data_IF_976953688161
#
_entry.id   IF_976953688161
#
_cell.length_a   1.000
_cell.length_b   1.000
_cell.length_c   1.000
_cell.angle_alpha   90.00
_cell.angle_beta   90.00
_cell.angle_gamma   90.00
#
_symmetry.space_group_name_H-M   'P 1'
#
loop_
_entity.id
_entity.type
_entity.pdbx_description
1 polymer ?
#
# COMPACT_ATOMS: atom_id res chain seq x y z
N UNK A 1 49.09 -17.39 -7.32
CA UNK A 1 47.89 -15.95 -6.63
C UNK A 1 47.46 -15.53 -7.40
N UNK A 2 47.50 -15.35 -8.85
CA UNK A 2 46.49 -14.65 -9.91
C UNK A 2 44.94 -15.09 -9.91
N UNK A 3 44.99 -16.48 -10.32
CA UNK A 3 44.01 -17.30 -10.23
C UNK A 3 43.27 -17.38 -9.08
N UNK A 4 43.84 -17.33 -7.93
CA UNK A 4 43.26 -17.44 -6.82
C UNK A 4 42.61 -16.05 -6.38
N UNK A 5 42.79 -15.52 -6.20
CA UNK A 5 42.56 -13.86 -6.48
C UNK A 5 41.15 -13.32 -6.94
N UNK A 6 41.37 -13.99 -8.90
CA UNK A 6 40.38 -14.09 -10.01
C UNK A 6 38.94 -14.81 -9.18
N UNK A 7 39.55 -15.81 -8.60
CA UNK A 7 38.35 -16.38 -8.39
C UNK A 7 37.60 -16.46 -7.19
N UNK A 8 38.13 -15.37 -6.28
CA UNK A 8 37.23 -15.15 -5.00
C UNK A 8 36.48 -13.91 -5.56
N UNK A 9 37.44 -12.92 -6.76
CA UNK A 9 36.48 -11.57 -6.90
C UNK A 9 35.35 -11.90 -7.77
N UNK A 10 35.48 -13.15 -8.53
CA UNK A 10 34.12 -13.73 -9.37
C UNK A 10 32.85 -14.38 -8.06
N UNK A 11 33.45 -14.83 -7.08
CA UNK A 11 32.68 -15.35 -6.13
C UNK A 11 31.72 -14.16 -5.65
N UNK A 12 32.39 -12.93 -5.03
CA UNK A 12 31.96 -11.80 -4.80
C UNK A 12 30.81 -11.37 -5.40
N UNK A 13 31.56 -10.48 -6.46
CA UNK A 13 30.50 -10.57 -7.86
C UNK A 13 29.02 -10.93 -8.41
N UNK A 14 28.81 -12.70 -8.11
CA UNK A 14 28.11 -13.73 -8.02
C UNK A 14 27.04 -13.16 -6.83
N UNK A 15 27.68 -12.56 -6.06
CA UNK A 15 26.90 -12.44 -5.19
C UNK A 15 25.66 -11.01 -4.77
N UNK A 16 26.92 -9.93 -5.18
CA UNK A 16 26.04 -8.67 -5.33
C UNK A 16 25.15 -8.78 -6.63
N UNK A 17 25.47 -9.45 -8.10
CA UNK A 17 24.22 -9.81 -8.79
C UNK A 17 23.31 -10.42 -8.20
N UNK A 18 23.24 -11.49 -7.43
CA UNK A 18 22.27 -12.42 -7.03
C UNK A 18 21.53 -11.23 -5.64
N UNK A 19 22.15 -10.51 -4.80
CA UNK A 19 21.54 -9.51 -4.17
C UNK A 19 20.93 -8.52 -4.56
N UNK A 20 20.84 -8.00 -5.56
CA UNK A 20 20.78 -6.91 -6.32
C UNK A 20 19.43 -7.61 -7.15
N UNK A 21 19.15 -8.81 -8.28
CA UNK A 21 18.09 -9.37 -8.81
C UNK A 21 17.39 -9.68 -7.72
N UNK A 22 17.62 -9.93 -6.47
CA UNK A 22 16.66 -10.75 -5.05
C UNK A 22 15.71 -9.67 -4.92
N UNK A 23 16.50 -8.13 -4.49
CA UNK A 23 16.42 -7.78 -3.97
C UNK A 23 14.95 -6.83 -5.13
N UNK A 24 15.08 -6.60 -6.78
CA UNK A 24 14.55 -6.30 -7.50
C UNK A 24 13.62 -7.15 -7.18
N UNK A 25 13.22 -8.61 -7.53
CA UNK A 25 12.52 -9.45 -7.55
C UNK A 25 11.21 -8.84 -6.32
N UNK A 26 11.68 -8.63 -4.91
CA UNK A 26 11.25 -8.50 -4.00
C UNK A 26 10.58 -6.92 -4.14
N UNK A 27 11.13 -6.04 -4.63
CA UNK A 27 10.85 -4.66 -4.74
C UNK A 27 10.99 -3.81 -5.72
N UNK A 28 10.05 -3.26 -6.49
CA UNK A 28 10.38 -2.92 -7.76
C UNK A 28 11.38 -1.55 -7.25
N UNK A 29 12.67 -1.64 -8.17
CA UNK A 29 13.38 -0.77 -8.21
C UNK A 29 14.76 -1.01 -6.67
N UNK A 30 14.31 -2.02 -6.08
CA UNK A 30 15.67 -1.47 -4.73
C UNK A 30 16.77 -2.72 -5.02
N UNK A 31 16.74 -3.67 -6.35
CA UNK A 31 18.00 -3.55 -7.05
C UNK A 31 19.14 -2.90 -7.25
N UNK A 32 17.90 -1.83 -7.84
CA UNK A 32 18.74 -0.48 -8.75
C UNK A 32 19.38 0.00 -7.51
N UNK A 33 18.31 0.48 -6.57
CA UNK A 33 18.96 1.59 -5.32
C UNK A 33 20.22 0.69 -4.68
N UNK A 34 20.13 -0.40 -4.41
CA UNK A 34 21.34 -1.26 -4.05
C UNK A 34 23.05 -1.15 -4.84
N UNK A 35 22.81 -1.23 -6.47
CA UNK A 35 23.71 -0.58 -7.23
C UNK A 35 24.01 0.74 -7.18
N UNK A 36 22.86 1.51 -6.77
CA UNK A 36 23.29 2.81 -6.05
C UNK A 36 23.91 3.86 -7.19
N UNK A 37 23.93 4.12 -8.13
CA UNK A 37 24.65 4.66 -9.01
C UNK A 37 23.77 6.38 -9.34
N UNK A 38 23.35 7.29 -9.66
CA UNK A 38 22.50 8.47 -9.23
C UNK A 38 21.38 7.85 -10.32
N UNK A 39 22.13 7.32 -11.94
CA UNK A 39 20.62 7.25 -12.62
C UNK A 39 20.21 6.37 -12.16
N UNK A 40 20.93 5.03 -11.58
CA UNK A 40 19.68 3.56 -10.98
C UNK A 40 19.23 4.35 -10.38
N UNK A 41 19.23 5.49 -9.18
CA UNK A 41 18.45 5.41 -7.99
C UNK A 41 17.48 6.54 -8.44
N UNK A 42 17.48 7.24 -9.72
CA UNK A 42 16.55 7.76 -10.34
C UNK A 42 15.30 7.44 -10.90
N UNK A 43 15.71 5.99 -11.72
CA UNK A 43 15.47 5.32 -11.90
C UNK A 43 14.00 4.25 -11.47
N UNK A 44 14.73 4.00 -9.60
CA UNK A 44 14.58 3.05 -8.78
C UNK A 44 13.43 3.83 -8.29
N UNK A 45 13.74 5.00 -8.07
CA UNK A 45 12.46 6.21 -7.52
C UNK A 45 11.40 5.92 -8.20
N UNK A 46 11.76 6.79 -10.06
CA UNK A 46 10.61 6.71 -10.55
C UNK A 46 9.62 5.90 -10.55
N UNK A 47 9.92 4.12 -10.92
CA UNK A 47 9.29 3.32 -11.03
C UNK A 47 8.69 3.03 -9.76
N UNK A 48 9.62 2.99 -8.64
CA UNK A 48 8.60 3.10 -7.22
C UNK A 48 6.90 4.15 -6.90
N UNK A 49 7.71 5.15 -7.55
CA UNK A 49 6.33 5.86 -7.76
C UNK A 49 5.15 6.00 -8.41
N UNK A 50 6.06 5.05 -9.78
CA UNK A 50 4.43 4.99 -11.30
C UNK A 50 3.97 3.54 -10.04
N UNK A 51 4.53 2.56 -9.88
CA UNK A 51 3.15 1.68 -8.72
C UNK A 51 3.01 2.02 -7.59
N UNK A 52 3.00 2.99 -7.27
CA UNK A 52 2.10 4.14 -5.81
C UNK A 52 0.83 4.84 -6.22
N UNK A 53 1.20 5.13 -7.84
CA UNK A 53 0.53 5.88 -8.28
C UNK A 53 -0.82 5.04 -9.21
N UNK A 54 -0.03 3.72 -9.54
CA UNK A 54 -1.17 2.64 -10.06
C UNK A 54 -1.85 1.97 -9.58
N UNK A 55 -1.53 1.72 -7.81
CA UNK A 55 -2.06 1.33 -6.96
C UNK A 55 -3.65 2.24 -6.54
N UNK A 56 -2.92 3.82 -7.08
CA UNK A 56 -4.13 4.88 -6.50
C UNK A 56 -4.76 4.78 -7.39
N UNK A 57 -4.15 4.79 -8.63
CA UNK A 57 -5.51 4.43 -10.23
C UNK A 57 -6.26 3.33 -9.82
N UNK A 58 -5.59 2.24 -9.35
CA UNK A 58 -6.57 0.90 -9.59
C UNK A 58 -7.37 1.14 -8.14
N UNK A 59 -7.55 1.61 -6.70
CA UNK A 59 -8.26 1.67 -6.14
C UNK A 59 -9.70 2.80 -6.06
N UNK A 60 -8.96 4.09 -7.05
CA UNK A 60 -9.65 5.07 -7.43
C UNK A 60 -10.85 4.51 -8.41
N UNK A 61 -10.65 3.70 -9.06
CA UNK A 61 -10.95 3.00 -10.25
C UNK A 61 -12.08 1.81 -9.89
N UNK A 62 -12.19 1.27 -8.79
CA UNK A 62 -12.46 0.21 -7.39
C UNK A 62 -11.62 -0.92 -8.59
N UNK A 63 -10.82 -1.14 -9.24
CA UNK A 63 -10.01 -2.23 -10.12
C UNK A 63 -10.96 -2.26 -11.78
N UNK A 64 -11.54 -1.29 -11.67
CA UNK A 64 -12.08 -1.00 -13.28
C UNK A 64 -10.67 -1.23 -14.35
N UNK A 65 -9.94 -0.31 -14.16
CA UNK A 65 -8.96 -0.45 -14.90
C UNK A 65 -7.19 -1.66 -14.71
N UNK A 66 -7.94 -2.44 -13.75
CA UNK A 66 -6.94 -3.29 -13.50
C UNK A 66 -6.22 -4.19 -14.66
N UNK A 67 -6.92 -4.51 -15.33
CA UNK A 67 -6.63 -5.32 -16.57
C UNK A 67 -5.50 -4.43 -17.31
N UNK A 68 -5.56 -3.04 -17.21
CA UNK A 68 -4.51 -2.54 -18.40
C UNK A 68 -3.47 -2.17 -16.99
N UNK A 69 -3.77 -1.57 -15.69
CA UNK A 69 -2.65 -1.48 -14.39
C UNK A 69 -1.95 -2.10 -13.88
N UNK A 70 -2.33 -3.71 -14.26
CA UNK A 70 -1.49 -4.83 -13.33
C UNK A 70 -0.40 -5.16 -14.55
N UNK A 71 -0.75 -4.99 -15.82
CA UNK A 71 0.49 -5.33 -16.50
C UNK A 71 1.30 -4.74 -16.80
N UNK A 72 1.03 -3.50 -16.64
CA UNK A 72 1.78 -2.33 -16.50
C UNK A 72 2.64 -2.12 -15.57
N UNK A 73 2.12 -2.46 -14.16
CA UNK A 73 3.08 -2.89 -13.35
C UNK A 73 3.95 -3.64 -13.48
N UNK A 74 3.37 -4.96 -13.74
CA UNK A 74 4.49 -6.18 -13.95
C UNK A 74 5.44 -5.52 -15.16
N UNK A 75 5.22 -5.08 -16.03
CA UNK A 75 6.44 -4.56 -17.23
C UNK A 75 7.22 -3.62 -16.27
N UNK A 76 6.82 -2.92 -15.62
CA UNK A 76 7.93 -1.73 -14.75
C UNK A 76 9.00 -2.79 -13.89
N UNK A 77 7.94 -3.33 -13.03
CA UNK A 77 8.62 -4.18 -12.16
C UNK A 77 9.87 -5.12 -13.31
N UNK A 78 9.39 -5.98 -13.88
CA UNK A 78 10.30 -6.86 -14.46
C UNK A 78 11.26 -5.83 -15.47
N UNK A 79 11.20 -4.75 -15.87
CA UNK A 79 12.24 -3.85 -16.28
C UNK A 79 13.31 -3.55 -15.42
N UNK A 80 12.97 -3.89 -13.94
CA UNK A 80 14.02 -3.07 -13.21
C UNK A 80 14.56 -4.21 -12.81
N UNK A 81 13.92 -5.70 -12.43
CA UNK A 81 14.15 -6.84 -12.40
C UNK A 81 15.58 -7.23 -13.33
N UNK A 82 14.99 -6.69 -14.98
CA UNK A 82 16.30 -6.89 -16.06
C UNK A 82 17.65 -5.91 -15.78
N UNK A 83 17.26 -4.86 -15.71
CA UNK A 83 18.20 -3.49 -15.48
C UNK A 83 19.12 -4.29 -14.60
N UNK A 84 18.75 -4.82 -13.14
CA UNK A 84 19.53 -4.90 -12.24
C UNK A 84 20.39 -6.08 -12.28
N UNK A 85 20.48 -7.15 -13.43
CA UNK A 85 20.70 -8.33 -13.94
C UNK A 85 21.64 -8.46 -15.30
N UNK A 86 21.88 -6.87 -15.63
CA UNK A 86 21.99 -6.69 -17.00
C UNK A 86 23.58 -6.12 -16.23
N UNK A 87 23.18 -4.80 -15.48
CA UNK A 87 24.42 -4.70 -14.77
C UNK A 87 25.55 -4.85 -14.11
N UNK A 88 25.68 -6.12 -14.18
CA UNK A 88 26.84 -6.85 -13.77
C UNK A 88 27.10 -8.05 -15.10
N UNK A 89 26.83 -8.00 -16.06
CA UNK A 89 27.63 -8.68 -17.36
C UNK A 89 28.71 -8.16 -17.56
N UNK A 90 29.74 -8.91 -17.84
CA UNK A 90 31.29 -8.11 -18.16
C UNK A 90 31.26 -6.92 -18.90
N UNK A 91 31.99 -5.89 -17.93
CA UNK A 91 32.60 -4.88 -18.62
C UNK A 91 33.75 -5.57 -19.33
N UNK A 92 33.34 -4.49 -20.68
CA UNK A 92 34.72 -4.12 -22.16
C UNK A 92 35.23 -3.49 -21.35
N UNK A 93 35.68 -2.90 -20.56
CA UNK A 93 37.00 -1.99 -19.93
C UNK A 93 37.35 -2.07 -18.61
N UNK A 94 38.63 -2.03 -18.12
CA UNK A 94 39.28 -2.31 -17.01
C UNK A 94 39.07 -1.24 -15.69
N UNK A 95 38.74 0.02 -16.56
CA UNK A 95 38.52 1.37 -15.76
C UNK A 95 36.85 1.05 -15.19
N UNK A 96 35.79 0.57 -16.16
CA UNK A 96 34.57 0.34 -15.65
C UNK A 96 34.40 -0.61 -14.09
N UNK A 97 35.37 -1.92 -14.74
CA UNK A 97 35.37 -2.31 -13.92
C UNK A 97 35.92 -2.02 -12.58
N UNK A 98 36.99 -1.32 -12.13
CA UNK A 98 37.47 -1.08 -10.93
C UNK A 98 36.28 0.42 -10.36
N UNK A 99 35.72 0.78 -11.21
CA UNK A 99 34.75 1.51 -10.44
C UNK A 99 33.15 0.97 -9.84
N UNK A 100 33.15 -0.16 -10.77
CA UNK A 100 31.92 -0.88 -9.97
C UNK A 100 32.44 -1.82 -8.68
N UNK A 101 33.57 -2.27 -8.73
CA UNK A 101 34.04 -3.00 -7.64
C UNK A 101 34.19 -1.83 -6.72
N UNK A 102 34.52 -0.59 -6.41
CA UNK A 102 34.76 0.38 -5.29
C UNK A 102 33.08 1.01 -4.71
N UNK A 103 32.26 0.98 -5.80
CA UNK A 103 31.54 1.13 -5.13
C UNK A 103 30.58 -0.03 -4.49
N UNK A 104 30.26 -1.29 -5.23
CA UNK A 104 30.16 -2.11 -4.09
C UNK A 104 30.68 -3.01 -2.99
N UNK A 105 32.17 -2.05 -2.95
CA UNK A 105 32.65 -2.09 -1.66
C UNK A 105 32.21 -1.06 -0.95
N UNK A 106 31.57 -0.28 -1.16
CA UNK A 106 31.56 0.82 -0.51
C UNK A 106 30.54 0.72 0.52
N UNK A 107 30.61 1.25 2.31
CA UNK A 107 29.63 0.90 3.09
C UNK A 107 28.40 1.65 2.97
N UNK A 108 27.32 1.13 3.30
CA UNK A 108 25.87 1.64 3.18
C UNK A 108 25.15 0.61 1.78
N UNK A 109 25.84 -0.43 1.22
CA UNK A 109 25.22 -0.93 0.29
C UNK A 109 23.67 -1.63 0.45
N UNK A 110 24.16 -2.63 1.18
CA UNK A 110 22.99 -3.52 2.15
C UNK A 110 21.50 -2.26 2.17
N UNK A 111 22.07 -0.85 2.98
CA UNK A 111 21.26 0.05 3.52
C UNK A 111 19.68 1.21 2.51
N UNK A 112 20.67 1.48 0.98
CA UNK A 112 20.21 1.80 0.10
C UNK A 112 19.44 0.73 -0.57
N UNK A 113 19.56 -0.82 -0.59
CA UNK A 113 18.53 -1.46 -0.82
C UNK A 113 17.95 -1.55 0.40
N UNK A 114 17.49 -2.02 1.58
CA UNK A 114 16.69 -1.56 2.18
C UNK A 114 16.12 -0.49 2.20
N UNK A 115 16.65 0.59 1.69
CA UNK A 115 15.68 2.02 1.79
C UNK A 115 15.09 1.70 0.40
N UNK A 116 15.24 1.19 -0.42
CA UNK A 116 14.31 0.56 -1.54
C UNK A 116 13.20 0.05 -1.01
N UNK A 117 13.28 -1.12 -0.60
CA UNK A 117 12.51 -1.51 0.00
C UNK A 117 11.54 -1.03 0.66
N UNK A 118 11.66 -0.19 1.65
CA UNK A 118 10.94 0.75 2.38
C UNK A 118 10.25 1.57 1.49
N UNK A 119 11.15 2.56 0.82
CA UNK A 119 10.16 3.22 -0.03
C UNK A 119 9.00 2.68 -1.11
N UNK A 120 9.35 1.49 -1.71
CA UNK A 120 8.29 0.45 -2.20
C UNK A 120 6.88 0.32 -1.56
N UNK A 121 7.11 -0.23 -0.53
CA UNK A 121 6.07 -0.61 0.32
C UNK A 121 5.83 0.65 1.40
N UNK A 122 6.36 1.85 1.40
CA UNK A 122 5.14 2.81 1.54
C UNK A 122 4.53 3.67 0.32
N UNK A 123 5.51 3.39 -0.56
CA UNK A 123 4.42 3.54 -1.91
C UNK A 123 3.03 2.65 -2.58
N UNK A 124 3.04 1.81 -1.67
CA UNK A 124 1.99 0.88 -2.07
C UNK A 124 1.40 1.37 -0.99
N UNK A 125 1.73 1.65 -0.01
CA UNK A 125 0.57 1.85 1.06
C UNK A 125 -0.22 3.38 1.64
N UNK A 126 0.62 4.02 0.76
CA UNK A 126 0.07 5.52 0.31
C UNK A 126 -0.90 5.18 -1.09
N UNK A 127 0.01 4.42 -2.02
CA UNK A 127 -1.28 4.01 -2.89
C UNK A 127 -2.50 3.78 -2.64
N UNK A 128 -2.73 2.59 -1.55
CA UNK A 128 -3.52 1.93 -1.02
C UNK A 128 -5.00 3.16 -0.40
N UNK A 129 -3.83 3.58 0.83
CA UNK A 129 -4.76 4.92 1.46
C UNK A 129 -5.53 5.71 0.66
N UNK A 130 -4.79 6.42 0.04
CA UNK A 130 -5.21 7.25 -0.99
C UNK A 130 -6.03 7.18 -1.95
N UNK A 131 -6.22 5.89 -2.45
CA UNK A 131 -6.92 5.42 -3.65
C UNK A 131 -8.19 4.74 -3.09
N UNK A 132 -8.36 4.64 -1.52
CA UNK A 132 -9.80 4.23 -1.11
C UNK A 132 -10.47 5.32 -0.41
N UNK A 133 -9.47 6.60 -0.17
CA UNK A 133 -10.71 7.59 0.23
C UNK A 133 -12.18 7.85 0.22
N UNK A 134 -12.24 7.92 -1.31
CA UNK A 134 -13.31 8.27 -1.87
C UNK A 134 -14.71 7.03 -1.02
N UNK A 135 -14.00 6.23 -0.70
CA UNK A 135 -14.77 4.79 -0.43
C UNK A 135 -15.09 4.28 0.80
N UNK A 136 -14.36 4.98 1.86
CA UNK A 136 -14.10 5.19 3.15
C UNK A 136 -14.55 6.28 3.84
N UNK A 137 -14.86 6.30 5.01
CA UNK A 137 -15.12 7.24 6.18
C UNK A 137 -14.21 7.53 7.68
N UNK A 138 -13.45 8.48 7.47
CA UNK A 138 -12.73 8.52 8.61
C UNK A 138 -13.54 8.63 10.10
N UNK A 139 -12.87 7.96 11.19
CA UNK A 139 -13.27 7.73 12.64
C UNK A 139 -14.63 8.80 12.83
N UNK A 140 -13.99 10.41 12.36
CA UNK A 140 -14.57 11.45 12.97
C UNK A 140 -15.71 11.03 12.33
N UNK A 141 -15.94 10.93 11.07
CA UNK A 141 -17.49 11.05 10.34
C UNK A 141 -18.39 9.98 10.97
N UNK A 142 -17.80 8.85 10.92
CA UNK A 142 -18.72 7.68 11.67
C UNK A 142 -19.51 7.81 13.23
N UNK A 143 -18.25 8.71 13.74
CA UNK A 143 -18.11 9.23 15.35
C UNK A 143 -19.88 10.21 14.86
N UNK A 144 -19.57 10.80 14.00
CA UNK A 144 -20.36 12.36 14.05
C UNK A 144 -21.75 10.97 13.33
N UNK A 145 -21.83 10.60 12.83
CA UNK A 145 -22.91 9.81 12.16
C UNK A 145 -23.66 8.92 13.55
N UNK A 146 -22.91 8.08 13.91
CA UNK A 146 -23.01 7.26 15.76
C UNK A 146 -24.17 8.72 16.56
N UNK A 147 -23.66 9.72 16.55
CA UNK A 147 -23.88 10.67 17.69
C UNK A 147 -25.17 11.32 17.29
N UNK A 148 -25.69 11.42 16.02
CA UNK A 148 -26.50 11.69 15.00
C UNK A 148 -27.83 10.41 15.05
N UNK A 149 -27.36 9.40 15.19
CA UNK A 149 -28.19 8.15 15.17
C UNK A 149 -28.64 7.83 16.73
N UNK A 150 -27.92 8.21 17.72
CA UNK A 150 -28.37 8.30 19.30
C UNK A 150 -29.54 9.10 19.46
N UNK A 151 -29.25 10.53 18.91
CA UNK A 151 -30.31 11.74 19.05
C UNK A 151 -31.48 11.15 18.45
N UNK A 152 -31.23 10.47 17.11
CA UNK A 152 -32.47 10.20 16.31
C UNK A 152 -33.68 9.29 17.13
N UNK A 153 -32.28 8.25 17.45
CA UNK A 153 -33.46 6.97 18.57
C UNK A 153 -34.30 7.44 19.58
N UNK A 154 -33.23 8.40 19.98
CA UNK A 154 -33.62 9.23 21.68
C UNK A 154 -34.78 10.22 21.65
N UNK A 155 -34.67 10.92 20.46
CA UNK A 155 -35.85 11.64 20.02
C UNK A 155 -37.22 10.90 19.91
N UNK A 156 -37.08 10.23 18.90
CA UNK A 156 -38.30 9.15 18.91
C UNK A 156 -38.47 8.03 19.57
N UNK A 157 -37.92 7.54 20.59
CA UNK A 157 -38.27 6.58 21.50
C UNK A 157 -38.53 7.20 22.87
N UNK A 158 -37.85 8.31 23.02
CA UNK A 158 -37.69 9.16 24.67
C UNK A 158 -36.69 8.31 25.18
N UNK A 159 -36.53 7.34 25.06
CA UNK A 159 -35.05 6.85 25.81
C UNK A 159 -33.62 6.89 25.50
N UNK A 160 -32.32 7.04 26.10
CA UNK A 160 -31.35 6.92 25.88
C UNK A 160 -30.64 5.42 25.28
N UNK A 161 -29.98 5.64 23.95
CA UNK A 161 -29.43 4.84 23.07
C UNK A 161 -27.92 4.97 23.37
N UNK A 162 -27.59 4.00 22.86
CA UNK A 162 -26.19 3.29 22.70
C UNK A 162 -25.96 3.04 20.92
N UNK A 163 -25.02 3.60 20.11
CA UNK A 163 -24.64 3.01 19.31
C UNK A 163 -23.22 2.02 19.20
N UNK A 164 -23.51 0.71 18.90
CA UNK A 164 -22.51 -0.17 19.18
C UNK A 164 -21.09 -0.39 17.51
N UNK A 165 -22.11 -0.45 17.01
CA UNK A 165 -21.40 -1.01 15.41
C UNK A 165 -21.84 1.02 14.46
N UNK A 166 -20.80 0.63 13.61
CA UNK A 166 -21.11 1.84 12.26
C UNK A 166 -20.51 1.36 11.34
N UNK A 167 -21.29 1.27 9.99
CA UNK A 167 -20.40 0.23 9.03
C UNK A 167 -20.81 1.60 7.64
N UNK A 168 -20.07 2.08 7.03
CA UNK A 168 -20.04 2.39 5.88
C UNK A 168 -20.20 1.81 4.92
N UNK A 169 -21.40 1.89 3.83
CA UNK A 169 -21.09 0.91 1.99
C UNK A 169 -21.01 2.45 1.41
N UNK A 170 -19.86 2.46 0.98
CA UNK A 170 -19.65 3.40 -0.31
C UNK A 170 -21.29 3.29 -2.06
N UNK A 171 -21.23 1.66 -1.86
CA UNK A 171 -21.74 1.31 -2.89
C UNK A 171 -23.15 1.91 -3.10
N UNK A 172 -24.20 2.42 -2.02
CA UNK A 172 -25.05 2.43 -1.35
C UNK A 172 -25.28 4.43 -1.26
N UNK A 173 -24.15 4.61 -0.63
CA UNK A 173 -23.87 5.91 0.23
C UNK A 173 -24.65 5.71 1.62
N UNK A 174 -24.90 4.61 2.40
CA UNK A 174 -25.30 4.62 3.44
C UNK A 174 -24.83 3.61 4.68
N UNK A 175 -24.84 4.69 5.64
CA UNK A 175 -24.21 4.32 6.91
C UNK A 175 -25.34 2.97 7.48
N UNK A 176 -24.97 2.21 7.64
CA UNK A 176 -25.47 0.61 8.66
C UNK A 176 -24.94 1.08 10.10
N UNK A 177 -25.95 1.66 11.32
CA UNK A 177 -25.86 0.95 12.98
C UNK A 177 -26.18 0.59 13.28
N UNK A 178 -25.64 -0.13 14.17
CA UNK A 178 -26.49 -1.04 15.51
C UNK A 178 -26.82 -0.59 16.99
N UNK A 179 -27.85 -0.06 17.44
CA UNK A 179 -27.88 0.57 18.34
C UNK A 179 -28.59 -0.50 19.75
N UNK A 180 -28.38 0.11 20.86
CA UNK A 180 -29.78 -0.56 21.86
C UNK A 180 -29.79 0.32 22.66
N UNK A 181 -31.09 0.48 23.53
CA UNK A 181 -31.22 1.32 24.30
C UNK A 181 -29.97 1.07 26.05
N UNK A 182 -30.44 1.98 26.67
CA UNK A 182 -29.33 1.88 27.53
C UNK A 182 -29.64 1.06 28.66
N UNK A 183 -31.23 0.97 28.78
CA UNK A 183 -31.47 0.52 29.84
C UNK A 183 -32.32 -1.04 29.55
N UNK A 184 -31.79 -1.77 28.30
CA UNK A 184 -32.89 -3.23 27.26
C UNK A 184 -31.79 -3.61 26.13
N UNK A 185 -30.49 -3.75 26.89
CA UNK A 185 -29.18 -4.23 26.05
C UNK A 185 -29.51 -5.48 25.11
N UNK A 186 -30.34 -6.54 25.20
CA UNK A 186 -31.23 -7.47 24.21
C UNK A 186 -31.74 -7.01 23.20
N UNK A 187 -32.26 -5.69 22.98
CA UNK A 187 -32.88 -5.07 21.90
C UNK A 187 -32.10 -4.54 21.22
N UNK A 188 -32.45 -4.89 20.14
CA UNK A 188 -31.22 -4.51 18.96
C UNK A 188 -31.83 -3.64 17.86
N UNK A 189 -31.50 -2.44 17.61
CA UNK A 189 -32.03 -1.58 16.46
C UNK A 189 -30.99 -1.60 15.07
N UNK A 190 -31.38 -1.55 14.05
CA UNK A 190 -30.50 -1.64 13.06
C UNK A 190 -31.32 -0.34 12.71
N UNK A 191 -29.98 0.89 12.44
CA UNK A 191 -30.61 2.05 11.86
C UNK A 191 -29.94 2.20 10.68
N UNK A 192 -30.63 2.57 9.70
CA UNK A 192 -29.28 2.94 8.21
C UNK A 192 -29.63 4.43 8.00
N UNK A 193 -28.20 5.58 7.71
CA UNK A 193 -28.83 7.01 7.48
C UNK A 193 -28.40 7.01 5.93
N UNK A 194 -28.54 7.37 5.03
CA UNK A 194 -28.15 8.01 4.07
C UNK A 194 -27.13 9.39 4.16
N UNK A 195 -25.68 9.23 3.17
CA UNK A 195 -24.77 9.90 3.89
C UNK A 195 -25.14 11.46 2.89
N UNK A 196 -25.77 12.25 3.32
CA UNK A 196 -26.49 13.81 2.80
C UNK A 196 -26.59 14.60 4.05
N UNK A 197 -26.67 15.68 3.72
CA UNK A 197 -26.74 16.85 4.78
C UNK A 197 -28.34 17.27 4.41
N UNK A 198 -29.20 17.10 5.40
CA UNK A 198 -28.81 16.67 6.61
C UNK A 198 -29.31 15.07 6.63
N UNK A 199 -28.65 14.21 6.74
CA UNK A 199 -28.43 13.09 7.63
C UNK A 199 -30.23 12.42 7.59
N UNK A 200 -30.32 11.46 6.88
CA UNK A 200 -31.79 10.76 6.64
C UNK A 200 -31.95 9.79 7.25
N UNK A 201 -32.51 9.30 8.17
CA UNK A 201 -32.51 8.30 9.12
C UNK A 201 -33.89 7.10 9.07
N UNK A 202 -33.22 5.93 8.73
CA UNK A 202 -34.88 5.12 9.48
C UNK A 202 -34.16 3.54 9.78
N UNK A 203 -35.17 2.90 10.86
CA UNK A 203 -34.84 2.41 11.46
C UNK A 203 -35.60 1.56 11.58
N UNK A 204 -35.22 -0.01 12.17
CA UNK A 204 -36.07 -0.95 12.34
C UNK A 204 -35.58 -1.79 13.54
N UNK A 205 -36.52 -2.99 14.20
CA UNK A 205 -35.92 -3.17 15.70
C UNK A 205 -36.35 -4.69 15.51
N UNK A 206 -35.59 -5.06 16.15
CA UNK A 206 -35.56 -6.91 16.07
C UNK A 206 -35.78 -7.08 17.18
N UNK A 207 -36.15 -8.08 18.43
CA UNK A 207 -36.83 -8.77 19.67
C UNK A 207 -35.64 -9.89 19.26
N UNK A 208 -34.32 -10.19 19.61
CA UNK A 208 -33.21 -10.99 19.83
C UNK A 208 -34.00 -12.37 20.55
N UNK A 209 -34.48 -13.12 20.35
CA UNK A 209 -35.17 -13.92 21.00
C UNK A 209 -34.03 -14.89 21.78
N UNK A 210 -34.11 -15.46 23.15
CA UNK A 210 -32.66 -15.81 23.72
C UNK A 210 -32.75 -17.43 23.08
#
# INVERSE_FOLDING_TARGET
MKKQEDAVNWNNWNKHRWTAVVLSLIATGAGMMYIGTGWMIFWALLFIVFQGLAVVLFFFTLGFMGLLIAPAMLLIHLIGVGVAAMYFRRPKDGQEQLNKERRLAAPGLLLRGLLGVALFAGSLYGGYTVGMMPFTKTEREQAAASSAAEQYLQDKYQETFEVTEVEYSWSTGYYTMKAHPAGRPELYFSVSAKDREPLEFRDYYELVKP
#
